data_IF_932605574463
#
_entry.id   IF_932605574463
#
_cell.length_a   1.000
_cell.length_b   1.000
_cell.length_c   1.000
_cell.angle_alpha   90.00
_cell.angle_beta   90.00
_cell.angle_gamma   90.00
#
_symmetry.space_group_name_H-M   'P 1'
#
loop_
_entity.id
_entity.type
_entity.pdbx_description
1 polymer ?
#
# COMPACT_ATOMS: atom_id res chain seq x y z
N UNK A 1 -17.85 12.48 10.41
CA UNK A 1 -17.00 12.62 9.84
C UNK A 1 -15.86 11.10 9.92
N UNK A 2 -15.85 10.16 8.96
CA UNK A 2 -15.20 8.93 9.33
C UNK A 2 -13.76 9.09 9.51
N UNK A 3 -12.48 8.30 10.16
CA UNK A 3 -11.56 8.39 10.37
C UNK A 3 -11.18 8.15 8.62
N UNK A 4 -10.10 8.19 7.74
CA UNK A 4 -9.41 7.73 6.36
C UNK A 4 -7.88 7.06 7.23
N UNK A 5 -8.01 5.59 6.36
CA UNK A 5 -7.13 4.61 6.26
C UNK A 5 -6.98 4.27 4.94
N UNK A 6 -5.55 4.76 4.29
CA UNK A 6 -5.36 4.64 3.42
C UNK A 6 -4.22 3.51 2.85
N UNK A 7 -3.89 2.78 2.52
CA UNK A 7 -3.15 2.37 1.68
C UNK A 7 -1.95 3.06 1.09
N UNK A 8 -0.53 2.28 0.93
CA UNK A 8 0.46 3.31 0.04
C UNK A 8 0.92 3.09 -1.35
N UNK A 9 0.83 1.68 -1.51
CA UNK A 9 1.46 0.72 -3.03
C UNK A 9 -0.32 0.82 -3.68
N UNK A 10 -0.31 1.38 -4.89
CA UNK A 10 -1.13 1.62 -5.89
C UNK A 10 -2.23 2.15 -5.24
N UNK A 11 -2.46 2.85 -4.28
CA UNK A 11 -3.38 3.85 -3.80
C UNK A 11 -3.34 5.25 -3.59
N UNK A 12 -2.10 5.28 -2.93
CA UNK A 12 -1.41 6.81 -2.26
C UNK A 12 -0.40 7.07 -3.66
N UNK A 13 0.43 6.21 -3.72
CA UNK A 13 1.58 5.87 -5.03
C UNK A 13 1.97 5.18 -5.68
N UNK A 14 2.15 5.18 -6.75
CA UNK A 14 2.60 4.09 -7.85
C UNK A 14 4.24 3.90 -7.80
N UNK A 15 4.21 3.09 -7.07
CA UNK A 15 5.88 2.09 -6.68
C UNK A 15 5.90 1.50 -7.74
N UNK A 16 5.60 1.64 -8.85
CA UNK A 16 5.96 0.50 -10.51
C UNK A 16 7.43 0.55 -10.67
N UNK A 17 8.17 1.79 -10.59
CA UNK A 17 9.43 2.22 -11.35
C UNK A 17 10.62 1.70 -10.30
N UNK A 18 9.94 1.60 -8.85
CA UNK A 18 11.27 1.41 -8.08
C UNK A 18 10.99 -0.43 -7.58
N UNK A 19 10.17 -0.95 -7.32
CA UNK A 19 9.46 -2.28 -6.74
C UNK A 19 10.24 -3.16 -8.29
N UNK A 20 9.74 -2.50 -9.60
CA UNK A 20 10.50 -3.72 -10.76
C UNK A 20 12.11 -3.16 -11.21
N UNK A 21 12.50 -2.11 -10.81
CA UNK A 21 13.75 -2.07 -10.61
C UNK A 21 14.00 -2.62 -9.61
N UNK A 22 14.30 -2.78 -8.65
CA UNK A 22 14.74 -3.50 -7.60
C UNK A 22 14.85 -4.88 -8.05
N UNK A 23 13.57 -5.50 -8.09
CA UNK A 23 13.35 -6.68 -8.60
C UNK A 23 14.46 -7.34 -9.51
N UNK A 24 14.50 -6.70 -11.10
CA UNK A 24 15.10 -6.76 -11.60
C UNK A 24 16.63 -6.66 -11.27
N UNK A 25 16.87 -6.01 -10.62
CA UNK A 25 18.38 -5.83 -10.21
C UNK A 25 18.80 -7.27 -9.21
N UNK A 26 18.11 -7.31 -8.45
CA UNK A 26 18.65 -8.56 -7.53
C UNK A 26 18.76 -9.92 -8.44
N UNK A 27 17.46 -9.88 -9.35
CA UNK A 27 18.20 -11.06 -10.42
C UNK A 27 18.99 -10.90 -10.86
N UNK A 28 19.61 -9.57 -11.73
CA UNK A 28 20.54 -9.43 -12.54
C UNK A 28 22.00 -9.86 -12.15
N UNK A 29 21.74 -9.09 -10.18
CA UNK A 29 23.16 -9.77 -9.45
C UNK A 29 23.43 -11.21 -9.26
N UNK A 30 22.24 -11.75 -9.72
CA UNK A 30 22.13 -13.07 -9.38
C UNK A 30 22.57 -13.79 -10.12
N UNK A 31 22.58 -13.21 -11.48
CA UNK A 31 23.17 -14.03 -13.11
C UNK A 31 21.86 -14.34 -13.57
N UNK A 32 20.63 -14.11 -12.96
CA UNK A 32 19.56 -14.79 -13.51
C UNK A 32 18.61 -13.74 -14.42
N UNK A 33 18.05 -13.97 -15.55
CA UNK A 33 17.30 -13.19 -16.38
C UNK A 33 16.23 -12.27 -15.97
N UNK A 34 16.12 -11.14 -15.73
CA UNK A 34 15.15 -9.98 -15.62
C UNK A 34 14.39 -10.35 -16.06
N UNK A 35 12.38 -10.54 -15.78
CA UNK A 35 11.21 -10.45 -16.49
C UNK A 35 11.35 -8.85 -17.24
N UNK A 36 10.79 -8.12 -18.52
CA UNK A 36 10.21 -7.07 -18.59
C UNK A 36 9.84 -6.24 -17.19
N UNK A 37 9.70 -4.60 -17.01
CA UNK A 37 9.16 -4.14 -15.83
C UNK A 37 7.33 -4.62 -15.89
N UNK A 38 7.22 -4.46 -17.34
CA UNK A 38 5.28 -5.00 -17.10
C UNK A 38 4.98 -6.44 -16.89
N UNK A 39 5.94 -7.48 -16.87
CA UNK A 39 5.96 -8.52 -16.36
C UNK A 39 5.77 -8.97 -15.17
N UNK A 40 6.28 -7.98 -14.59
CA UNK A 40 6.66 -7.96 -12.76
C UNK A 40 5.45 -7.17 -11.64
N UNK A 41 3.96 -6.64 -12.40
CA UNK A 41 3.03 -5.88 -11.93
C UNK A 41 2.82 -6.64 -10.86
N UNK A 42 2.70 -7.93 -11.01
CA UNK A 42 1.49 -8.74 -10.18
C UNK A 42 2.39 -9.16 -8.86
N UNK A 43 3.79 -8.46 -8.76
CA UNK A 43 4.49 -8.44 -7.84
C UNK A 43 3.94 -7.13 -6.52
N UNK A 44 3.22 -6.61 -7.05
CA UNK A 44 3.07 -5.09 -6.61
C UNK A 44 1.94 -5.38 -6.04
N UNK A 45 2.03 -5.12 -4.62
CA UNK A 45 1.14 -5.63 -3.28
C UNK A 45 1.39 -6.69 -1.98
N UNK A 46 1.24 -7.78 -2.96
CA UNK A 46 1.94 -9.25 -2.22
C UNK A 46 3.24 -9.15 -1.50
N UNK A 47 3.22 -9.80 -0.44
CA UNK A 47 4.57 -10.03 0.17
C UNK A 47 5.95 -10.46 -0.51
N UNK A 48 6.89 -9.55 -0.66
CA UNK A 48 7.56 -9.66 -1.97
C UNK A 48 8.80 -11.14 -1.91
N UNK A 49 8.77 -11.85 -0.43
CA UNK A 49 9.29 -12.91 -0.24
C UNK A 49 8.52 -14.05 -0.64
N UNK A 50 7.03 -14.06 -1.28
CA UNK A 50 6.48 -14.78 -2.09
C UNK A 50 6.58 -14.95 -3.60
N UNK A 51 6.39 -13.79 -3.54
CA UNK A 51 6.89 -13.30 -5.10
C UNK A 51 8.33 -13.76 -5.29
N UNK A 52 9.49 -13.43 -4.86
CA UNK A 52 10.63 -14.30 -5.02
C UNK A 52 10.95 -15.63 -4.82
N UNK A 53 9.95 -16.05 -4.03
CA UNK A 53 9.83 -17.47 -4.31
C UNK A 53 9.38 -18.09 -5.62
N UNK A 54 8.05 -17.47 -6.20
CA UNK A 54 7.82 -17.68 -7.62
C UNK A 54 8.87 -17.41 -8.82
N UNK A 55 9.71 -16.36 -8.65
CA UNK A 55 10.73 -16.07 -9.77
C UNK A 55 11.85 -16.85 -9.13
N UNK A 56 12.29 -17.39 -8.70
CA UNK A 56 13.83 -18.17 -8.35
C UNK A 56 13.68 -19.18 -7.01
N UNK A 57 12.88 -19.55 -6.83
CA UNK A 57 12.46 -20.63 -5.81
C UNK A 57 12.94 -20.45 -4.56
N UNK A 58 12.49 -20.95 -3.73
CA UNK A 58 12.47 -20.89 -2.29
C UNK A 58 14.17 -21.04 -1.92
N UNK A 59 14.64 -21.70 -2.21
CA UNK A 59 16.48 -21.54 -1.97
C UNK A 59 16.89 -20.32 -2.56
N UNK A 60 16.50 -19.54 -3.22
CA UNK A 60 17.70 -18.13 -3.40
C UNK A 60 16.45 -16.93 -3.19
N UNK A 61 15.49 -17.12 -2.60
CA UNK A 61 14.33 -16.03 -2.09
C UNK A 61 14.84 -15.11 -1.51
N UNK A 62 15.16 -15.41 -0.35
CA UNK A 62 15.97 -14.57 1.04
C UNK A 62 17.12 -13.98 0.08
N UNK A 63 17.94 -14.32 -0.61
CA UNK A 63 19.65 -13.68 -1.66
C UNK A 63 18.73 -12.75 -2.15
N UNK A 64 17.44 -13.03 -2.95
CA UNK A 64 16.90 -11.76 -3.75
C UNK A 64 16.42 -10.73 -2.94
N UNK A 65 15.44 -11.15 -1.87
CA UNK A 65 14.96 -10.17 -0.58
C UNK A 65 16.11 -9.20 -0.75
N UNK A 66 17.31 -9.83 0.18
CA UNK A 66 18.26 -9.43 0.66
C UNK A 66 18.96 -8.08 -0.30
N UNK A 67 18.90 -8.31 -1.76
CA UNK A 67 19.95 -7.43 -2.92
C UNK A 67 18.43 -6.38 -2.87
N UNK A 68 17.10 -7.07 -3.29
CA UNK A 68 16.17 -6.30 -3.49
C UNK A 68 16.18 -4.88 -2.41
N UNK A 69 16.56 -5.38 -0.65
CA UNK A 69 16.06 -4.50 0.06
C UNK A 69 17.16 -3.49 0.53
N UNK A 70 18.28 -3.61 -0.16
CA UNK A 70 19.65 -3.21 -0.02
C UNK A 70 19.31 -2.07 -1.04
N UNK A 71 18.92 -2.09 -2.80
CA UNK A 71 18.88 -1.60 -3.12
C UNK A 71 17.66 0.03 -2.82
N UNK A 72 16.20 -1.00 -3.08
CA UNK A 72 14.85 -0.64 -2.65
C UNK A 72 15.08 0.97 -1.09
N UNK A 73 16.31 0.85 -0.09
CA UNK A 73 16.06 1.38 0.73
C UNK A 73 17.07 2.59 0.64
N UNK A 74 18.25 2.08 -0.60
CA UNK A 74 19.14 3.05 -1.15
C UNK A 74 17.89 4.16 -2.34
N UNK A 75 17.44 3.57 -2.90
CA UNK A 75 17.47 4.19 -4.07
C UNK A 75 16.30 4.05 -4.75
N UNK A 76 15.51 2.90 -4.10
CA UNK A 76 13.90 2.07 -5.28
C UNK A 76 12.52 3.18 -4.24
N UNK A 77 12.44 3.34 -3.17
CA UNK A 77 11.81 3.69 -2.28
C UNK A 77 11.23 5.19 -2.66
N UNK A 78 12.07 5.84 -3.51
CA UNK A 78 12.32 7.21 -4.17
C UNK A 78 11.53 7.48 -5.55
N UNK A 79 11.78 6.06 -6.49
CA UNK A 79 11.29 5.45 -7.86
C UNK A 79 9.91 5.42 -7.79
N UNK A 80 9.30 6.39 -6.92
CA UNK A 80 8.18 6.32 -6.72
C UNK A 80 6.83 8.12 -7.27
N UNK A 81 5.46 8.12 -7.44
CA UNK A 81 4.88 8.81 -8.04
C UNK A 81 3.68 9.12 -7.49
N UNK A 82 3.29 10.05 -7.20
CA UNK A 82 1.82 10.24 -6.41
C UNK A 82 0.77 10.01 -7.60
N UNK A 83 -0.60 9.26 -6.78
CA UNK A 83 -1.59 9.34 -8.00
C UNK A 83 -2.41 11.15 -8.15
N UNK A 84 -2.31 11.67 -9.18
CA UNK A 84 -2.93 12.81 -9.46
C UNK A 84 -3.74 12.85 -8.68
N UNK A 85 -3.96 14.44 -7.73
CA UNK A 85 -4.95 14.85 -6.68
C UNK A 85 -4.81 14.05 -5.39
N UNK A 86 -4.31 13.47 -4.96
CA UNK A 86 -3.81 12.86 -3.78
C UNK A 86 -3.28 14.00 -3.16
N UNK A 87 -2.59 14.63 -3.26
CA UNK A 87 -2.42 15.71 -2.35
C UNK A 87 -2.71 16.76 -1.62
N UNK A 88 -3.89 16.71 -3.29
CA UNK A 88 -5.06 18.18 -2.90
C UNK A 88 -6.17 17.34 -1.95
N UNK A 89 -6.46 15.94 -2.27
CA UNK A 89 -7.49 14.79 -1.52
C UNK A 89 -6.66 15.20 0.08
N UNK A 90 -5.81 15.02 0.39
CA UNK A 90 -5.35 14.44 1.67
C UNK A 90 -5.15 16.33 2.63
N UNK A 91 -4.63 17.14 1.82
CA UNK A 91 -4.74 18.49 2.43
C UNK A 91 -5.98 18.81 2.38
N UNK A 92 -7.12 18.44 1.88
CA UNK A 92 -8.28 18.71 2.52
C UNK A 92 -9.00 18.02 2.71
N UNK A 93 -8.75 17.04 3.12
CA UNK A 93 -9.71 16.14 4.53
C UNK A 93 -9.16 16.27 5.55
N UNK A 94 -7.70 16.91 5.68
CA UNK A 94 -6.78 17.17 6.78
C UNK A 94 -6.98 18.55 7.22
N UNK A 95 -7.25 19.66 6.68
CA UNK A 95 -8.10 21.14 6.72
C UNK A 95 -9.42 20.44 7.35
N UNK A 96 -10.41 19.78 6.62
CA UNK A 96 -11.22 19.14 7.31
C UNK A 96 -11.85 18.95 8.42
N UNK A 97 -10.32 18.61 9.04
CA UNK A 97 -10.35 17.57 10.60
C UNK A 97 -10.46 16.40 10.66
N UNK A 98 -10.39 15.85 9.18
CA UNK A 98 -10.40 14.57 9.26
C UNK A 98 -9.05 14.16 9.81
N UNK A 99 -9.01 12.84 10.41
CA UNK A 99 -8.16 11.78 10.99
C UNK A 99 -7.38 10.92 9.68
N UNK A 100 -6.37 11.45 9.37
CA UNK A 100 -6.19 10.65 8.49
C UNK A 100 -4.64 9.58 8.67
N UNK A 101 -4.89 8.11 8.40
CA UNK A 101 -3.54 7.25 8.59
C UNK A 101 -3.44 6.59 7.64
N UNK A 102 -2.05 6.03 7.62
CA UNK A 102 -1.03 5.54 6.11
C UNK A 102 -1.58 3.82 7.24
N UNK A 103 -2.01 3.10 6.12
CA UNK A 103 -2.32 1.35 6.99
C UNK A 103 -1.31 0.66 5.81
N UNK A 104 0.07 0.10 5.74
CA UNK A 104 0.11 -0.27 4.41
C UNK A 104 1.26 -2.06 4.79
N UNK A 105 0.90 -2.89 3.93
CA UNK A 105 2.27 -4.01 4.00
C UNK A 105 3.08 -3.31 3.58
N UNK A 106 3.98 -2.67 3.47
CA UNK A 106 5.33 -2.07 3.31
C UNK A 106 5.71 -1.64 4.75
N UNK A 107 6.73 -2.63 4.59
CA UNK A 107 7.35 -1.73 5.81
C UNK A 107 7.79 -0.97 6.40
N UNK A 108 7.70 -0.36 7.49
CA UNK A 108 7.37 0.94 8.23
C UNK A 108 8.75 1.67 7.98
N UNK A 109 9.70 1.28 7.86
CA UNK A 109 11.43 1.55 7.73
C UNK A 109 11.52 2.14 6.44
N UNK A 110 10.12 2.18 5.36
CA UNK A 110 10.13 2.48 4.06
C UNK A 110 8.98 3.48 4.12
N UNK A 111 7.69 3.17 4.31
CA UNK A 111 6.68 3.76 4.22
C UNK A 111 6.77 5.45 5.02
N UNK A 112 7.83 5.70 5.96
CA UNK A 112 7.78 6.93 6.48
C UNK A 112 8.26 7.95 5.25
N UNK A 113 9.74 7.18 5.41
CA UNK A 113 10.89 7.77 4.39
C UNK A 113 9.50 8.47 2.80
N UNK A 114 8.80 7.14 2.36
CA UNK A 114 8.20 7.75 1.21
C UNK A 114 7.05 8.74 1.36
N UNK A 115 6.40 8.84 2.50
CA UNK A 115 5.06 9.96 3.12
C UNK A 115 5.77 10.79 2.92
N UNK A 116 7.11 10.94 3.62
CA UNK A 116 8.26 12.37 4.12
C UNK A 116 8.91 13.01 2.27
N UNK A 117 9.72 12.25 1.66
CA UNK A 117 9.60 12.25 0.62
C UNK A 117 8.41 13.35 -0.77
N UNK A 118 7.17 12.64 -0.23
CA UNK A 118 6.33 13.46 -0.77
C UNK A 118 5.51 14.50 -0.27
N UNK A 119 6.65 15.11 1.07
CA UNK A 119 5.76 16.25 2.29
C UNK A 119 4.27 15.90 2.63
N UNK A 120 3.89 14.78 2.23
CA UNK A 120 2.57 14.30 3.16
C UNK A 120 2.50 14.27 4.42
N UNK A 121 3.53 14.11 5.19
CA UNK A 121 3.81 13.42 6.60
C UNK A 121 2.65 14.15 7.74
N UNK A 122 2.33 15.86 7.14
CA UNK A 122 1.51 17.19 7.88
C UNK A 122 0.25 16.57 8.15
N UNK A 123 -0.44 15.70 7.21
CA UNK A 123 -1.83 15.47 6.83
C UNK A 123 -2.10 14.26 7.48
N UNK A 124 -1.50 13.18 7.97
CA UNK A 124 -1.39 11.92 8.34
C UNK A 124 -0.99 12.17 9.83
N UNK A 125 -2.12 11.41 10.84
CA UNK A 125 -2.01 11.24 12.12
C UNK A 125 -1.00 10.32 12.67
N UNK A 126 -0.89 9.72 11.62
CA UNK A 126 0.49 8.25 12.19
C UNK A 126 0.19 7.24 10.73
N UNK A 127 1.68 6.73 10.78
CA UNK A 127 1.84 6.11 9.71
C UNK A 127 2.07 4.42 10.14
N UNK A 128 1.35 3.41 9.46
CA UNK A 128 1.67 2.26 9.89
C UNK A 128 1.59 1.31 8.95
N UNK A 129 2.89 0.19 9.23
CA UNK A 129 3.45 -0.48 8.61
C UNK A 129 3.65 -1.84 8.95
N UNK A 130 4.13 -2.93 8.29
CA UNK A 130 4.74 -3.96 8.59
C UNK A 130 5.99 -3.58 9.35
N UNK A 131 6.77 -5.03 10.18
CA UNK A 131 8.37 -4.20 10.16
C UNK A 131 8.83 -5.77 9.11
N UNK A 132 10.40 -5.39 9.23
CA UNK A 132 11.38 -6.53 8.26
C UNK A 132 11.14 -7.88 8.83
N UNK A 133 10.61 -7.76 10.27
CA UNK A 133 11.00 -9.46 10.77
C UNK A 133 9.54 -10.12 10.35
N UNK A 134 8.68 -9.48 9.74
CA UNK A 134 7.39 -10.28 9.36
C UNK A 134 6.07 -9.91 10.33
N UNK A 135 6.81 -8.76 11.15
CA UNK A 135 5.60 -8.66 11.94
C UNK A 135 4.64 -7.87 11.71
N UNK A 136 3.40 -8.05 11.61
CA UNK A 136 2.42 -6.77 11.01
C UNK A 136 2.49 -7.06 9.52
N UNK A 137 2.69 -7.81 8.80
CA UNK A 137 2.80 -8.04 7.70
C UNK A 137 1.33 -8.53 6.66
N UNK A 138 0.92 -9.40 7.97
CA UNK A 138 -1.15 -9.41 7.85
C UNK A 138 -1.88 -8.33 7.48
N UNK A 139 -2.34 -7.98 6.49
CA UNK A 139 -2.88 -6.21 6.97
C UNK A 139 -4.16 -6.39 7.74
N UNK A 140 -4.89 -7.63 7.95
CA UNK A 140 -5.89 -7.83 8.83
C UNK A 140 -5.11 -7.76 10.75
N UNK A 141 -3.93 -7.99 10.36
CA UNK A 141 -3.51 -7.71 11.84
C UNK A 141 -2.90 -6.36 11.98
N UNK A 142 -2.42 -5.93 11.23
CA UNK A 142 -1.74 -4.51 10.97
C UNK A 142 -3.36 -3.23 11.41
N UNK A 143 -4.65 -3.75 10.89
CA UNK A 143 -5.52 -2.51 11.02
C UNK A 143 -6.05 -2.87 12.13
N UNK A 144 -6.17 -4.32 13.21
CA UNK A 144 -6.55 -4.64 14.14
C UNK A 144 -5.56 -3.77 15.95
N UNK A 145 -4.44 -3.43 15.05
CA UNK A 145 -3.65 -2.84 15.51
C UNK A 145 -3.87 -1.20 15.66
N UNK A 146 -3.21 -1.00 14.31
CA UNK A 146 -4.07 0.54 14.49
C UNK A 146 -5.34 0.68 14.77
N UNK A 147 -6.56 0.16 14.46
CA UNK A 147 -7.25 0.35 15.20
C UNK A 147 -7.66 0.85 17.14
N UNK A 148 -6.90 0.08 17.63
CA UNK A 148 -6.40 -0.50 18.92
C UNK A 148 -5.48 0.28 19.45
N UNK A 149 -4.34 1.18 19.26
CA UNK A 149 -3.76 2.18 19.07
C UNK A 149 -4.16 3.34 19.14
N UNK A 150 -5.07 3.55 18.35
CA UNK A 150 -5.18 4.53 17.84
C UNK A 150 -6.87 5.03 18.49
N UNK A 151 -7.23 4.17 19.39
CA UNK A 151 -8.84 4.08 19.86
C UNK A 151 -9.98 4.54 18.84
N UNK A 152 -9.50 4.25 17.46
CA UNK A 152 -10.85 4.53 16.18
C UNK A 152 -11.56 3.55 16.58
N UNK A 153 -12.95 3.87 16.53
CA UNK A 153 -13.70 3.27 16.13
C UNK A 153 -14.56 3.11 14.56
N UNK A 154 -14.18 1.65 14.28
CA UNK A 154 -14.43 1.19 12.99
C UNK A 154 -15.04 1.15 12.49
N UNK A 155 -16.33 1.60 13.12
CA UNK A 155 -18.14 1.70 12.33
C UNK A 155 -18.00 2.94 11.41
N UNK A 156 -16.49 4.27 12.41
CA UNK A 156 -16.37 5.47 11.51
C UNK A 156 -15.48 5.64 10.92
N UNK A 157 -14.57 4.20 10.41
CA UNK A 157 -13.71 4.56 9.82
C UNK A 157 -14.46 4.26 8.47
N UNK A 158 -12.81 4.25 7.39
CA UNK A 158 -12.84 4.04 6.03
C UNK A 158 -11.94 3.84 5.37
N UNK A 159 -11.45 2.41 5.03
CA UNK A 159 -9.96 1.83 4.87
C UNK A 159 -10.18 1.87 2.78
N UNK A 160 -9.21 2.51 2.26
CA UNK A 160 -9.31 2.85 0.73
C UNK A 160 -7.85 2.30 -0.07
N UNK A 161 -7.66 1.06 -0.61
CA UNK A 161 -6.88 0.32 -0.95
C UNK A 161 -7.35 -0.31 -2.08
N UNK A 162 -6.45 -0.73 -3.28
CA UNK A 162 -6.77 -1.45 -4.04
C UNK A 162 -6.36 -3.04 -4.46
N UNK A 163 -5.97 -3.97 -3.29
CA UNK A 163 -6.24 -5.32 -3.13
C UNK A 163 -7.33 -5.48 -2.49
N UNK A 164 -7.65 -6.81 -2.88
CA UNK A 164 -8.33 -7.85 -1.66
C UNK A 164 -8.08 -7.69 -0.04
N UNK A 165 -6.70 -7.72 -0.05
CA UNK A 165 -6.27 -7.68 1.57
C UNK A 165 -6.70 -6.13 2.29
N UNK A 166 -7.20 -4.88 1.68
CA UNK A 166 -7.85 -3.98 1.76
C UNK A 166 -8.91 -4.24 2.16
N UNK A 167 -9.77 -4.77 1.69
CA UNK A 167 -11.22 -4.88 1.84
C UNK A 167 -11.23 -5.96 3.02
N UNK A 168 -10.68 -6.99 3.07
CA UNK A 168 -10.57 -7.92 4.04
C UNK A 168 -10.17 -7.63 5.44
N UNK A 169 -9.41 -6.73 5.03
CA UNK A 169 -9.04 -5.91 6.89
C UNK A 169 -9.80 -5.00 7.08
N UNK A 170 -10.25 -3.72 6.39
CA UNK A 170 -11.60 -3.58 6.54
C UNK A 170 -12.50 -4.35 7.07
N UNK A 171 -13.09 -5.27 6.25
CA UNK A 171 -14.60 -6.37 7.19
C UNK A 171 -13.78 -7.17 8.12
N UNK A 172 -12.62 -6.98 8.60
CA UNK A 172 -12.23 -7.93 9.58
C UNK A 172 -12.22 -6.89 10.87
N UNK A 173 -12.21 -5.51 10.51
CA UNK A 173 -11.84 -4.64 11.89
C UNK A 173 -13.67 -4.11 12.12
N UNK A 174 -14.61 -4.21 11.10
CA UNK A 174 -15.74 -3.30 10.71
C UNK A 174 -15.96 -1.74 10.34
N UNK A 175 -14.68 -1.61 9.56
CA UNK A 175 -14.46 -0.44 8.33
C UNK A 175 -15.20 -0.81 7.52
N UNK A 176 -15.67 0.68 6.82
CA UNK A 176 -16.12 0.81 5.27
C UNK A 176 -14.77 0.56 4.39
N UNK A 177 -14.97 -0.41 3.24
CA UNK A 177 -14.14 -0.65 2.61
C UNK A 177 -14.01 -0.07 1.19
N UNK A 178 -13.45 0.72 0.63
CA UNK A 178 -13.58 1.81 -0.52
C UNK A 178 -12.34 0.77 -1.65
N UNK A 179 -12.83 0.48 -2.76
CA UNK A 179 -11.37 0.16 -3.83
C UNK A 179 -11.03 0.75 -4.77
N UNK A 180 -9.69 1.25 -4.66
CA UNK A 180 -9.48 2.02 -5.46
C UNK A 180 -8.61 1.57 -6.47
N UNK A 181 -10.03 1.85 -8.31
CA UNK A 181 -9.62 0.88 -9.48
C UNK A 181 -8.63 1.54 -10.05
N UNK A 182 -7.55 2.65 -9.56
CA UNK A 182 -6.39 2.97 -10.11
C UNK A 182 -5.09 2.40 -9.79
N UNK A 183 -5.16 1.40 -9.24
CA UNK A 183 -4.28 0.59 -8.31
C UNK A 183 -4.30 -0.64 -9.15
N UNK A 184 -3.64 -1.65 -8.71
CA UNK A 184 -3.13 -3.28 -9.14
C UNK A 184 -3.72 -3.81 -8.74
N UNK A 185 -5.23 -4.16 -8.71
CA UNK A 185 -5.71 -4.52 -8.34
C UNK A 185 -6.58 -5.41 -9.30
N UNK A 186 -6.93 -6.29 -10.05
CA UNK A 186 -7.76 -7.26 -11.32
C UNK A 186 -9.14 -6.75 -10.88
N UNK A 187 -10.20 -6.90 -11.89
CA UNK A 187 -11.63 -7.23 -11.63
C UNK A 187 -11.93 -7.92 -11.01
N UNK A 188 -11.25 -8.94 -11.50
CA UNK A 188 -11.95 -10.11 -10.78
C UNK A 188 -11.28 -10.76 -9.37
N UNK A 189 -10.41 -10.05 -8.96
CA UNK A 189 -9.78 -9.58 -7.39
C UNK A 189 -10.76 -8.67 -6.74
N UNK A 190 -11.22 -7.47 -7.25
CA UNK A 190 -12.07 -6.92 -6.96
C UNK A 190 -13.82 -7.14 -6.71
N UNK A 191 -14.19 -7.72 -7.82
CA UNK A 191 -15.26 -8.21 -7.53
C UNK A 191 -15.61 -9.96 -6.26
N UNK A 192 -14.43 -10.40 -6.67
CA UNK A 192 -14.25 -11.47 -5.55
C UNK A 192 -14.49 -10.69 -3.78
N UNK A 193 -13.73 -9.81 -4.12
CA UNK A 193 -13.71 -8.98 -2.75
C UNK A 193 -14.63 -8.70 -2.10
N UNK A 194 -15.51 -8.05 -3.42
CA UNK A 194 -16.71 -6.96 -2.73
C UNK A 194 -16.66 -6.00 -1.78
N UNK A 195 -15.66 -4.82 -2.24
CA UNK A 195 -15.38 -3.99 -1.59
C UNK A 195 -16.88 -3.15 -1.07
N UNK A 196 -17.60 -2.26 -0.37
CA UNK A 196 -18.78 -1.45 -0.31
C UNK A 196 -18.64 -0.50 -1.22
N UNK A 197 -17.50 0.31 -2.08
CA UNK A 197 -17.55 0.68 -2.65
C UNK A 197 -16.86 0.96 -3.81
N UNK A 198 -16.63 1.46 -4.88
CA UNK A 198 -15.37 1.63 -6.25
C UNK A 198 -15.73 2.72 -6.24
N UNK A 199 -14.27 3.08 -6.04
CA UNK A 199 -13.59 4.53 -6.93
C UNK A 199 -12.87 4.69 -8.31
N UNK A 200 -13.14 5.18 -9.12
CA UNK A 200 -12.30 4.81 -10.23
C UNK A 200 -10.81 5.63 -10.43
N UNK A 201 -10.85 6.95 -9.68
CA UNK A 201 -10.38 7.81 -9.76
C UNK A 201 -10.27 8.58 -8.32
N UNK A 202 -8.98 9.33 -8.63
CA UNK A 202 -9.12 10.16 -6.61
C UNK A 202 -10.04 11.34 -6.41
N UNK A 203 -10.28 11.66 -7.83
CA UNK A 203 -11.78 12.40 -7.78
C UNK A 203 -13.46 12.07 -7.45
N UNK A 204 -13.42 10.73 -7.65
CA UNK A 204 -14.53 9.80 -6.74
C UNK A 204 -14.18 9.60 -5.58
N UNK A 205 -12.83 9.16 -5.13
CA UNK A 205 -12.78 9.20 -4.18
C UNK A 205 -13.02 10.45 -2.84
N UNK A 206 -12.90 12.01 -3.80
CA UNK A 206 -13.05 12.92 -3.29
C UNK A 206 -14.57 13.04 -2.61
N UNK A 207 -15.17 12.52 -3.54
CA UNK A 207 -16.85 13.02 -3.69
C UNK A 207 -17.49 11.91 -2.96
N UNK A 208 -17.28 10.74 -2.57
CA UNK A 208 -17.43 9.84 -1.78
C UNK A 208 -17.16 10.50 -0.18
N UNK A 209 -16.55 10.48 -0.15
CA UNK A 209 -15.40 11.24 1.34
C UNK A 209 -16.34 11.91 1.89
N UNK A 210 -16.74 13.28 0.74
CA UNK A 210 -17.69 14.39 1.46
C UNK A 210 -19.42 13.92 1.53
N UNK A 211 -19.47 12.68 1.56
CA UNK A 211 -20.73 12.30 1.42
C UNK A 211 -20.94 11.36 3.01
N UNK A 212 -19.67 10.63 3.55
CA UNK A 212 -19.62 9.80 4.53
C UNK A 212 -19.11 10.80 5.70
#
# INVERSE_FOLDING_TARGET
>A
MRTLLLDLDGTLSDPKLGITNCIRHALETLGIAAPAPDDLHWCIGPPLRESFCQLVGEPVADRALALYRARFGARGMYENELYPGMDDLLAREAANGRRIFLATSKPHVYAGPIVEHFRLKAHFAGVYGSELDGTRVDKCELLRHLVAAEGIDPAAAVMVGDRRFDVEAARAVGALAVWADWGYGEAAERDAARPDHICRTVEELARLLAEL
#
